data_IF_307709319790
#
_entry.id   IF_307709319790
#
_cell.length_a   1.000
_cell.length_b   1.000
_cell.length_c   1.000
_cell.angle_alpha   90.00
_cell.angle_beta   90.00
_cell.angle_gamma   90.00
#
_symmetry.space_group_name_H-M   'P 1'
#
loop_
_entity.id
_entity.type
_entity.pdbx_description
1 polymer ?
#
# COMPACT_ATOMS: atom_id res chain seq x y z
N UNK A 1 20.49 10.06 16.97
CA UNK A 1 18.93 10.64 17.18
C UNK A 1 19.16 11.74 16.29
N UNK A 2 18.09 11.22 15.38
CA UNK A 2 17.76 11.97 13.82
C UNK A 2 16.61 12.89 14.43
N UNK A 3 16.46 14.32 14.25
CA UNK A 3 15.45 15.07 14.67
C UNK A 3 14.19 14.77 13.31
N UNK A 4 13.11 15.03 13.87
CA UNK A 4 12.34 15.13 12.52
C UNK A 4 11.77 15.94 11.68
N UNK A 5 13.30 16.96 11.66
CA UNK A 5 13.81 17.59 10.00
C UNK A 5 14.28 16.59 9.11
N UNK A 6 14.92 15.43 9.61
CA UNK A 6 15.34 14.81 8.51
C UNK A 6 14.13 13.85 8.20
N UNK A 7 13.51 13.01 8.62
CA UNK A 7 12.29 12.27 8.07
C UNK A 7 11.57 13.29 7.39
N UNK A 8 11.22 14.09 7.67
CA UNK A 8 10.16 15.19 6.48
C UNK A 8 10.88 15.66 4.99
N UNK A 9 12.53 15.60 5.01
CA UNK A 9 13.10 15.31 3.91
C UNK A 9 13.11 14.54 2.95
N UNK A 10 12.87 13.61 3.53
CA UNK A 10 12.36 12.03 2.54
C UNK A 10 11.22 12.07 1.93
N UNK A 11 10.02 13.15 2.50
CA UNK A 11 8.72 12.77 2.41
C UNK A 11 8.72 14.10 0.92
N UNK A 12 9.23 14.65 1.27
CA UNK A 12 9.79 15.72 0.20
C UNK A 12 10.98 15.55 -1.04
N UNK A 13 10.47 14.05 -1.07
CA UNK A 13 12.08 14.01 -1.96
C UNK A 13 10.79 12.94 -2.96
N UNK A 14 9.92 12.82 -1.93
CA UNK A 14 9.24 11.42 -2.57
C UNK A 14 8.52 11.93 -3.46
N UNK A 15 7.75 11.21 -5.24
CA UNK A 15 7.08 12.19 -6.18
C UNK A 15 6.05 12.21 -5.50
N UNK A 16 5.47 13.06 -5.95
CA UNK A 16 3.95 13.98 -5.64
C UNK A 16 2.72 13.04 -5.88
N UNK A 17 2.69 11.96 -6.71
CA UNK A 17 1.98 11.07 -6.98
C UNK A 17 2.33 9.33 -5.80
N UNK A 18 2.41 9.59 -4.70
CA UNK A 18 2.57 8.78 -3.28
C UNK A 18 1.16 8.02 -3.39
N UNK A 19 1.35 6.59 -3.33
CA UNK A 19 0.19 5.60 -2.61
C UNK A 19 -0.95 5.38 -2.96
N UNK A 20 -1.77 6.00 -3.71
CA UNK A 20 -2.58 6.19 -4.28
C UNK A 20 -4.03 6.86 -3.39
N UNK A 21 -3.93 7.01 -2.20
CA UNK A 21 -4.89 7.34 -1.36
C UNK A 21 -5.43 8.48 -0.96
N UNK A 22 -4.82 9.42 -1.93
CA UNK A 22 -5.09 11.07 -1.97
C UNK A 22 -6.26 11.51 -2.46
N UNK A 23 -6.83 10.56 -3.72
CA UNK A 23 -7.94 10.85 -3.87
C UNK A 23 -9.49 10.76 -3.17
N UNK A 24 -9.66 9.04 -2.74
CA UNK A 24 -10.57 8.38 -2.13
C UNK A 24 -10.32 9.51 -0.40
N UNK A 25 -9.47 9.54 0.15
CA UNK A 25 -8.81 10.76 1.23
C UNK A 25 -9.60 11.99 0.86
N UNK A 26 -9.26 12.71 -0.16
CA UNK A 26 -9.69 14.03 -0.78
C UNK A 26 -11.44 13.88 -0.41
N UNK A 27 -12.13 12.75 -1.04
CA UNK A 27 -13.10 12.66 -1.28
C UNK A 27 -13.83 12.43 -0.21
N UNK A 28 -13.52 11.69 0.96
CA UNK A 28 -13.78 11.37 2.44
C UNK A 28 -14.15 12.48 3.38
N UNK A 29 -12.96 13.15 2.89
CA UNK A 29 -13.05 14.99 4.23
C UNK A 29 -13.73 15.38 3.10
N UNK A 30 -14.49 15.57 1.77
CA UNK A 30 -15.39 16.32 1.15
C UNK A 30 -16.65 15.84 2.02
N UNK A 31 -17.12 15.03 1.85
CA UNK A 31 -18.44 14.29 2.31
C UNK A 31 -18.37 14.18 3.66
N UNK A 32 -17.34 14.63 4.79
CA UNK A 32 -17.74 14.95 5.80
C UNK A 32 -18.10 15.84 6.48
N UNK A 33 -17.90 17.16 5.40
CA UNK A 33 -19.01 18.19 5.64
C UNK A 33 -19.90 18.49 5.03
N UNK A 34 -20.88 17.25 4.39
CA UNK A 34 -21.72 16.89 3.81
C UNK A 34 -21.73 17.35 2.34
N UNK A 35 -20.68 17.52 1.85
CA UNK A 35 -20.06 17.70 0.71
C UNK A 35 -19.80 16.63 -0.43
N UNK A 36 -19.34 16.85 -1.83
CA UNK A 36 -18.78 15.21 -2.15
C UNK A 36 -17.52 16.13 -3.20
N UNK A 37 -16.71 15.35 -4.07
CA UNK A 37 -15.67 15.33 -5.12
C UNK A 37 -16.22 14.38 -6.04
N UNK A 38 -16.28 14.76 -7.23
CA UNK A 38 -16.55 14.44 -8.61
C UNK A 38 -15.61 15.07 -9.42
N UNK A 39 -15.18 13.42 -10.34
CA UNK A 39 -13.88 13.59 -11.51
C UNK A 39 -14.59 13.39 -12.88
N UNK A 40 -14.42 14.50 -13.61
CA UNK A 40 -14.76 14.36 -14.88
C UNK A 40 -13.14 14.08 -15.83
N UNK A 41 -12.83 13.14 -16.85
CA UNK A 41 -11.77 12.94 -17.68
C UNK A 41 -12.14 12.72 -18.85
N UNK A 42 -11.74 13.80 -19.89
CA UNK A 42 -11.55 13.63 -20.94
C UNK A 42 -10.34 12.93 -22.02
N UNK A 43 -10.36 12.03 -22.43
CA UNK A 43 -8.94 11.22 -22.86
C UNK A 43 -8.26 12.37 -23.78
N UNK A 44 -7.00 12.67 -23.51
CA UNK A 44 -6.52 13.37 -25.17
C UNK A 44 -6.83 15.53 -24.72
N UNK A 45 -7.41 15.54 -23.24
CA UNK A 45 -8.11 17.08 -23.23
C UNK A 45 -7.55 17.38 -21.50
N UNK A 46 -7.64 16.36 -20.87
CA UNK A 46 -7.52 16.48 -19.20
C UNK A 46 -8.66 15.57 -18.11
N UNK A 47 -8.32 15.89 -16.80
CA UNK A 47 -9.39 16.09 -15.69
C UNK A 47 -9.46 16.73 -15.57
N UNK A 48 -10.47 17.31 -15.12
CA UNK A 48 -11.68 18.09 -14.34
C UNK A 48 -12.11 17.55 -12.82
N UNK A 49 -11.73 18.24 -11.65
CA UNK A 49 -12.32 18.08 -10.88
C UNK A 49 -13.31 19.29 -10.36
N UNK A 50 -14.58 18.36 -9.34
CA UNK A 50 -15.68 19.56 -8.93
C UNK A 50 -15.89 18.98 -7.56
N UNK A 51 -15.57 20.12 -6.75
CA UNK A 51 -15.42 19.76 -5.27
C UNK A 51 -16.96 21.01 -5.04
N UNK A 52 -18.14 20.12 -4.11
CA UNK A 52 -19.24 20.93 -3.79
C UNK A 52 -18.96 20.45 -2.37
N UNK A 53 -19.38 21.92 -1.46
CA UNK A 53 -19.21 22.58 -0.14
C UNK A 53 -20.56 23.24 0.23
N UNK A 54 -21.32 22.84 1.19
CA UNK A 54 -21.86 24.00 1.48
C UNK A 54 -21.56 25.25 2.28
N UNK A 55 -21.99 26.38 1.97
CA UNK A 55 -21.78 27.66 2.07
C UNK A 55 -22.04 27.87 3.47
N UNK A 56 -22.90 27.22 4.20
CA UNK A 56 -23.72 27.73 5.27
C UNK A 56 -22.83 26.82 6.38
N UNK A 57 -22.32 27.58 7.53
CA UNK A 57 -21.68 26.84 8.62
C UNK A 57 -22.32 25.68 9.56
N UNK A 58 -23.57 25.05 9.23
CA UNK A 58 -24.68 24.27 9.92
C UNK A 58 -24.59 23.10 9.16
N UNK A 59 -23.88 22.64 8.45
CA UNK A 59 -23.35 21.04 8.25
C UNK A 59 -23.04 20.40 9.30
N UNK A 60 -23.44 19.53 9.75
CA UNK A 60 -23.58 18.54 10.56
C UNK A 60 -22.15 17.77 10.41
N UNK A 61 -21.32 16.98 11.07
CA UNK A 61 -20.77 16.12 10.20
C UNK A 61 -20.99 14.85 9.87
N UNK A 62 -20.63 14.36 8.80
CA UNK A 62 -21.49 13.00 8.43
C UNK A 62 -20.15 12.00 8.95
N UNK A 63 -20.70 11.36 9.91
CA UNK A 63 -20.55 10.21 10.64
C UNK A 63 -21.02 8.65 10.38
N UNK A 64 -20.37 8.08 10.00
CA UNK A 64 -20.71 6.20 9.59
C UNK A 64 -21.80 6.32 11.23
N UNK A 65 -22.89 5.28 11.22
CA UNK A 65 -23.80 5.19 12.04
C UNK A 65 -23.63 3.87 12.38
N UNK A 66 -22.78 3.17 13.37
CA UNK A 66 -21.96 1.96 13.56
C UNK A 66 -23.27 1.39 14.68
N UNK A 67 -23.78 0.55 13.96
CA UNK A 67 -24.25 -0.52 14.78
C UNK A 67 -23.92 -1.94 14.94
N UNK A 68 -24.00 -2.53 15.56
CA UNK A 68 -23.68 -3.57 16.33
C UNK A 68 -22.83 -4.67 15.19
N UNK A 69 -23.83 -4.96 13.93
CA UNK A 69 -23.53 -5.65 12.92
C UNK A 69 -22.27 -5.49 12.14
N UNK A 70 -22.48 -3.70 11.56
CA UNK A 70 -21.07 -3.20 11.04
C UNK A 70 -20.19 -3.52 11.42
N UNK A 71 -19.74 -3.26 13.41
CA UNK A 71 -18.78 -3.36 14.07
C UNK A 71 -17.95 -5.22 13.72
N UNK A 72 -19.32 -6.12 13.94
CA UNK A 72 -18.79 -7.52 13.60
C UNK A 72 -17.64 -7.81 12.16
N UNK A 73 -18.58 -7.03 10.84
CA UNK A 73 -18.24 -7.11 9.72
C UNK A 73 -17.54 -6.44 9.37
N UNK A 74 -16.56 -5.06 10.44
CA UNK A 74 -15.63 -4.54 10.26
C UNK A 74 -14.32 -5.78 11.11
N UNK A 75 -14.75 -5.92 11.83
CA UNK A 75 -13.67 -6.78 13.06
C UNK A 75 -13.29 -8.08 11.89
N UNK A 76 -14.53 -8.45 11.42
CA UNK A 76 -14.35 -10.09 10.73
C UNK A 76 -13.23 -9.48 9.47
N UNK A 77 -13.56 -8.67 8.54
CA UNK A 77 -13.03 -8.05 7.70
C UNK A 77 -11.21 -7.63 8.10
N UNK A 78 -11.08 -7.07 9.02
CA UNK A 78 -9.41 -6.85 9.91
C UNK A 78 -8.81 -7.61 9.95
N UNK A 79 -9.55 -9.30 10.93
CA UNK A 79 -9.04 -10.29 10.79
C UNK A 79 -8.41 -10.83 10.06
N UNK A 80 -9.22 -11.44 9.03
CA UNK A 80 -9.25 -11.65 7.84
C UNK A 80 -7.66 -11.20 6.81
N UNK A 81 -7.65 -9.99 6.71
CA UNK A 81 -6.96 -8.87 6.28
C UNK A 81 -5.37 -9.43 6.93
N UNK A 82 -5.95 -9.17 8.45
CA UNK A 82 -4.32 -9.61 8.97
C UNK A 82 -3.71 -11.37 8.46
N UNK A 83 -4.68 -11.79 9.02
CA UNK A 83 -4.55 -13.06 8.08
C UNK A 83 -3.50 -13.27 7.21
N UNK A 84 -4.40 -12.86 6.39
CA UNK A 84 -3.56 -12.70 4.70
C UNK A 84 -1.71 -12.17 4.42
N UNK A 85 -1.85 -11.34 5.31
CA UNK A 85 -0.42 -10.43 5.44
C UNK A 85 0.55 -11.45 6.04
N UNK A 86 0.39 -12.17 7.30
CA UNK A 86 0.68 -13.02 8.13
C UNK A 86 1.34 -14.04 7.17
N UNK A 87 0.05 -14.76 6.04
CA UNK A 87 0.55 -15.84 5.28
C UNK A 87 1.32 -14.91 4.12
N UNK A 88 1.14 -13.83 3.85
CA UNK A 88 2.39 -13.24 2.08
C UNK A 88 3.66 -13.53 3.19
N UNK A 89 3.90 -12.76 4.30
CA UNK A 89 5.21 -12.62 5.12
C UNK A 89 5.70 -14.32 5.20
N UNK A 90 5.07 -15.24 5.76
CA UNK A 90 5.31 -16.55 5.93
C UNK A 90 5.86 -17.46 4.22
N UNK A 91 5.28 -16.60 3.22
CA UNK A 91 5.76 -17.11 2.34
C UNK A 91 7.05 -16.64 1.27
N UNK A 92 7.03 -15.02 1.74
CA UNK A 92 8.40 -14.23 1.39
C UNK A 92 9.73 -14.86 2.06
N UNK A 93 9.63 -15.26 3.30
CA UNK A 93 10.30 -16.31 3.99
C UNK A 93 10.77 -17.25 3.79
N UNK A 94 10.02 -17.95 2.78
CA UNK A 94 10.26 -19.31 2.53
C UNK A 94 11.21 -18.92 0.75
N UNK A 95 11.08 -18.34 -0.26
CA UNK A 95 11.98 -18.18 -1.44
C UNK A 95 12.97 -17.84 -1.02
N UNK A 96 13.35 -17.26 0.28
CA UNK A 96 15.34 -16.87 0.07
C UNK A 96 16.16 -18.38 -0.05
N UNK A 97 15.67 -19.90 0.35
CA UNK A 97 16.43 -20.73 1.04
C UNK A 97 16.59 -21.36 -0.50
N UNK A 98 16.03 -20.94 -1.81
CA UNK A 98 16.38 -22.21 -3.42
C UNK A 98 17.50 -21.79 -3.84
N UNK A 99 17.84 -20.30 -4.17
CA UNK A 99 18.80 -19.62 -4.71
C UNK A 99 20.18 -20.21 -4.05
N UNK A 100 20.44 -20.27 -2.96
CA UNK A 100 21.72 -20.64 -2.26
C UNK A 100 22.06 -22.08 -2.28
N UNK A 101 21.24 -23.12 -2.98
CA UNK A 101 21.43 -24.57 -3.32
C UNK A 101 21.55 -25.00 -4.31
N UNK A 102 21.26 -23.62 -5.63
CA UNK A 102 21.59 -24.81 -6.67
C UNK A 102 23.06 -23.97 -7.86
N UNK A 103 23.74 -23.26 -6.82
CA UNK A 103 25.03 -22.76 -7.62
C UNK A 103 26.73 -23.76 -7.28
N UNK A 104 26.16 -24.57 -5.83
CA UNK A 104 27.58 -24.84 -5.56
C UNK A 104 27.93 -26.41 -5.71
N UNK A 105 27.29 -27.56 -6.88
CA UNK A 105 27.57 -28.81 -6.98
C UNK A 105 27.97 -29.00 -8.73
N UNK A 106 28.26 -28.38 -9.70
CA UNK A 106 28.93 -28.24 -10.72
C UNK A 106 30.32 -27.87 -11.23
N UNK A 107 31.13 -27.04 -10.21
CA UNK A 107 32.34 -27.20 -10.43
C UNK A 107 33.30 -28.03 -9.73
N UNK A 108 33.14 -29.19 -9.36
CA UNK A 108 33.79 -29.92 -8.35
C UNK A 108 34.59 -31.11 -8.96
N UNK A 109 33.58 -31.68 -9.68
CA UNK A 109 33.96 -32.96 -10.34
C UNK A 109 34.59 -32.97 -11.71
N UNK A 110 34.55 -31.69 -12.18
CA UNK A 110 35.69 -32.13 -13.53
C UNK A 110 37.32 -31.74 -13.04
N UNK A 111 37.16 -31.06 -12.09
CA UNK A 111 38.55 -30.82 -11.52
C UNK A 111 39.50 -31.68 -10.92
N UNK A 112 39.07 -32.90 -10.50
CA UNK A 112 39.46 -34.24 -9.67
C UNK A 112 39.74 -34.87 -10.87
N UNK A 113 38.90 -35.45 -11.70
CA UNK A 113 39.44 -35.94 -12.96
C UNK A 113 40.96 -36.16 -13.54
N UNK A 114 41.20 -34.82 -13.85
CA UNK A 114 42.59 -34.55 -14.40
C UNK A 114 43.25 -35.50 -13.88
N UNK A 115 43.80 -34.95 -12.74
CA UNK A 115 44.95 -34.99 -12.47
C UNK A 115 45.15 -36.28 -11.88
N UNK A 116 44.60 -37.35 -11.67
CA UNK A 116 44.92 -39.03 -11.60
C UNK A 116 45.50 -40.05 -12.85
N UNK A 117 45.96 -39.09 -13.86
CA UNK A 117 46.60 -40.09 -14.79
C UNK A 117 47.92 -39.15 -15.71
N UNK A 118 49.11 -39.17 -14.74
CA UNK A 118 50.24 -39.34 -15.39
C UNK A 118 51.33 -39.41 -14.23
#
# INVERSE_FOLDING_TARGET
MGGLASEAKDYLDLPLNGSGHGLPLARLIARYFGGDLSLISMEGYGTDSYLSLHRDDNHLENFPEVDEEMAVEVDVFVNELLDEQQQREALDHGRLDISASATTTLKSDVIKSAATAL
#
